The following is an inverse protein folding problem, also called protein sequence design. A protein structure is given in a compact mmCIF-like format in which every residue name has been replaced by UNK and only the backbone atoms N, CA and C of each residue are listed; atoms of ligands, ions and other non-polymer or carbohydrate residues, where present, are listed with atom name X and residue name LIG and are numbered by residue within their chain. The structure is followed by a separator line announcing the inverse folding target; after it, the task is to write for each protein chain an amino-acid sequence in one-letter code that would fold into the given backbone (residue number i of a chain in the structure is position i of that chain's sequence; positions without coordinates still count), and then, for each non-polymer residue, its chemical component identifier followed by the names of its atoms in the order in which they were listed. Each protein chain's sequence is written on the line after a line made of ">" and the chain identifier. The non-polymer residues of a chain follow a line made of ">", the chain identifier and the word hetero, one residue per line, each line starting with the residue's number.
data_IF_127318459474
#
_entry.id   IF_127318459474
#
_cell.length_a   1.000
_cell.length_b   1.000
_cell.length_c   1.000
_cell.angle_alpha   90.00
_cell.angle_beta   90.00
_cell.angle_gamma   90.00
#
_symmetry.space_group_name_H-M   'P 1'
#
loop_
_entity.id
_entity.type
_entity.pdbx_description
1 polymer ?
#
# COMPACT_ATOMS: atom_id res chain seq x y z
N UNK A 1 2.64 -2.65 10.02
CA UNK A 1 1.91 -1.42 10.14
C UNK A 1 0.55 -1.27 9.85
N UNK A 2 -0.38 -0.33 10.58
CA UNK A 2 -1.68 -0.60 10.45
C UNK A 2 -1.97 1.00 9.93
N UNK A 3 -3.07 0.97 9.20
CA UNK A 3 -3.73 2.55 9.15
C UNK A 3 -5.38 2.33 8.96
N UNK A 4 -5.84 3.06 9.91
CA UNK A 4 -7.19 3.36 10.33
C UNK A 4 -7.28 4.74 9.90
N UNK A 5 -8.41 4.48 8.79
CA UNK A 5 -9.51 5.62 8.83
C UNK A 5 -11.00 5.29 9.72
N UNK A 6 -11.10 6.55 10.36
CA UNK A 6 -12.20 6.46 10.85
C UNK A 6 -13.35 6.18 9.59
N UNK A 7 -14.47 5.94 10.10
CA UNK A 7 -15.89 6.48 9.43
C UNK A 7 -16.86 8.03 9.88
N UNK A 8 -17.54 8.17 9.02
CA UNK A 8 -18.14 9.48 9.30
C UNK A 8 -19.13 9.37 10.59
N UNK A 9 -19.47 7.93 11.28
CA UNK A 9 -20.40 7.92 11.94
C UNK A 9 -21.58 8.81 11.83
N UNK A 10 -22.36 9.44 10.65
CA UNK A 10 -23.12 10.02 10.04
C UNK A 10 -23.47 9.95 8.43
N UNK A 11 -24.41 9.58 8.31
CA UNK A 11 -24.66 9.04 6.69
C UNK A 11 -24.48 10.78 5.82
N UNK A 12 -23.74 10.62 5.18
CA UNK A 12 -23.34 11.94 3.90
C UNK A 12 -24.62 12.41 3.66
N UNK A 13 -24.67 13.86 4.00
CA UNK A 13 -26.23 14.33 3.94
C UNK A 13 -25.73 15.43 3.02
N UNK A 14 -26.16 15.63 1.56
CA UNK A 14 -26.36 16.70 0.46
C UNK A 14 -26.92 17.62 0.24
N UNK A 15 -27.19 18.76 1.11
CA UNK A 15 -28.28 19.86 0.72
C UNK A 15 -29.54 19.15 1.53
N UNK A 16 -29.24 18.58 2.70
CA UNK A 16 -30.66 18.14 3.95
C UNK A 16 -30.91 16.93 3.11
N UNK A 17 -30.68 16.36 2.24
CA UNK A 17 -31.24 14.59 1.98
C UNK A 17 -29.81 13.53 2.86
N UNK A 18 -30.93 13.25 3.93
CA UNK A 18 -30.33 12.05 4.54
C UNK A 18 -30.10 11.06 3.19
N UNK A 19 -28.98 10.58 3.12
CA UNK A 19 -28.58 9.48 2.09
C UNK A 19 -28.90 8.05 2.45
N UNK A 20 -29.07 7.75 4.53
CA UNK A 20 -28.98 6.56 4.60
C UNK A 20 -28.23 5.77 4.84
N UNK A 21 -26.91 5.71 4.55
CA UNK A 21 -25.19 5.46 3.40
C UNK A 21 -25.07 5.62 5.58
N UNK A 22 -24.49 5.21 5.93
CA UNK A 22 -23.26 4.78 7.13
C UNK A 22 -22.10 4.46 6.46
N UNK A 23 -21.29 5.42 6.61
CA UNK A 23 -19.89 5.44 6.15
C UNK A 23 -19.22 4.02 7.37
N UNK A 24 -18.47 3.17 6.68
CA UNK A 24 -18.05 2.15 7.92
C UNK A 24 -16.71 2.46 7.86
N UNK A 25 -16.00 2.50 9.00
CA UNK A 25 -14.48 2.78 8.72
C UNK A 25 -13.25 1.65 8.26
N UNK A 26 -12.66 2.02 7.17
CA UNK A 26 -11.48 1.26 6.47
C UNK A 26 -10.53 0.87 7.17
N UNK A 27 -9.50 0.00 6.84
CA UNK A 27 -8.64 -0.75 7.14
C UNK A 27 -7.49 -1.38 6.58
N UNK A 28 -6.51 -0.69 6.36
CA UNK A 28 -5.21 -1.63 6.09
C UNK A 28 -4.07 -1.43 7.04
N UNK A 29 -4.06 -3.03 6.92
CA UNK A 29 -2.89 -4.38 7.72
C UNK A 29 -1.82 -4.02 6.51
N UNK A 30 -0.32 -3.40 6.74
CA UNK A 30 1.14 -3.87 5.76
C UNK A 30 1.48 -4.76 7.12
N UNK A 31 1.87 -5.95 6.36
CA UNK A 31 3.46 -6.72 6.76
C UNK A 31 4.41 -6.68 5.82
N UNK A 32 5.55 -6.36 6.66
CA UNK A 32 6.72 -6.42 5.91
C UNK A 32 7.72 -7.34 6.12
N UNK A 33 8.22 -8.34 5.93
CA UNK A 33 9.70 -8.86 6.35
C UNK A 33 10.69 -8.56 5.23
N UNK A 34 11.67 -8.11 5.93
CA UNK A 34 13.02 -7.53 5.11
C UNK A 34 14.37 -8.09 5.87
N UNK A 35 15.25 -8.43 4.70
CA UNK A 35 16.55 -8.33 5.22
C UNK A 35 17.53 -7.36 4.56
N UNK A 36 18.78 -7.48 4.99
CA UNK A 36 19.60 -6.70 4.53
C UNK A 36 21.32 -7.32 4.82
N UNK A 37 22.09 -7.45 3.53
CA UNK A 37 23.39 -8.40 3.54
C UNK A 37 24.56 -7.26 3.17
N UNK A 38 25.55 -7.50 3.59
CA UNK A 38 26.76 -6.80 3.76
C UNK A 38 27.94 -7.98 3.52
N UNK A 39 28.44 -8.51 2.22
CA UNK A 39 29.24 -9.15 1.83
C UNK A 39 30.83 -8.65 1.14
N UNK A 40 31.41 -9.44 1.33
CA UNK A 40 32.98 -9.16 0.46
C UNK A 40 33.12 -7.95 1.27
N UNK A 41 33.20 -7.90 2.67
CA UNK A 41 33.72 -6.62 3.39
C UNK A 41 33.15 -5.51 2.83
N UNK A 42 31.54 -5.25 2.84
CA UNK A 42 30.89 -4.44 2.15
C UNK A 42 31.15 -3.76 0.97
N UNK A 43 31.88 -5.31 -0.27
CA UNK A 43 31.59 -4.61 -1.53
C UNK A 43 30.63 -4.79 -2.00
N UNK A 44 29.71 -5.54 -1.65
CA UNK A 44 28.63 -6.25 -2.27
C UNK A 44 27.57 -6.10 -1.29
N UNK A 45 26.16 -5.16 -1.43
CA UNK A 45 25.83 -5.01 -0.22
C UNK A 45 23.83 -5.70 -1.41
N UNK A 46 23.15 -5.86 -0.53
CA UNK A 46 21.96 -6.59 -1.03
C UNK A 46 21.02 -6.69 0.20
N UNK A 47 19.71 -5.97 -0.54
CA UNK A 47 18.34 -5.26 0.19
C UNK A 47 17.40 -6.36 -0.33
N UNK A 48 16.60 -6.89 0.47
CA UNK A 48 15.48 -7.80 -0.19
C UNK A 48 14.26 -7.42 0.87
N UNK A 49 13.15 -7.68 0.39
CA UNK A 49 12.12 -7.16 1.29
C UNK A 49 10.29 -7.74 0.67
N UNK A 50 9.91 -8.83 1.02
CA UNK A 50 8.20 -8.73 0.56
C UNK A 50 7.51 -8.37 1.89
N UNK A 51 6.33 -8.05 1.32
CA UNK A 51 5.40 -7.18 1.66
C UNK A 51 3.73 -7.56 1.32
N UNK A 52 3.21 -7.87 2.45
CA UNK A 52 1.45 -8.35 2.16
C UNK A 52 0.97 -6.98 3.08
N UNK A 53 -0.43 -6.54 1.83
CA UNK A 53 -1.14 -5.41 2.36
C UNK A 53 -2.52 -6.27 2.05
N UNK A 54 -3.29 -6.03 3.25
CA UNK A 54 -4.75 -5.89 3.42
C UNK A 54 -5.45 -4.99 3.80
N UNK A 55 -5.99 -4.27 2.81
CA UNK A 55 -7.42 -3.47 2.72
C UNK A 55 -8.63 -3.92 2.75
N UNK A 56 -9.22 -3.78 3.75
CA UNK A 56 -10.40 -4.27 4.52
C UNK A 56 -11.88 -2.89 4.24
N UNK A 57 -12.72 -2.57 3.55
CA UNK A 57 -13.90 -2.06 3.56
C UNK A 57 -13.63 -0.44 3.18
N UNK A 58 -13.25 -0.75 1.98
CA UNK A 58 -12.86 0.30 0.90
C UNK A 58 -13.32 1.52 0.66
N UNK A 59 -13.38 2.84 1.41
CA UNK A 59 -14.41 3.92 1.57
C UNK A 59 -14.04 4.54 -0.64
N UNK A 60 -15.21 4.26 -0.92
CA UNK A 60 -15.45 4.62 -2.36
C UNK A 60 -16.16 5.74 -3.11
N UNK A 61 -16.27 6.68 -3.89
CA UNK A 61 -16.77 7.51 -3.88
C UNK A 61 -17.98 6.97 -5.13
N UNK A 62 -19.60 6.48 -5.58
CA UNK A 62 -20.70 5.93 -6.34
C UNK A 62 -21.85 6.98 -6.68
N UNK A 63 -21.81 7.58 -7.78
CA UNK A 63 -22.53 7.94 -8.14
C UNK A 63 -23.72 6.88 -8.94
N UNK A 64 -24.80 6.80 -8.19
CA UNK A 64 -26.14 6.69 -8.77
C UNK A 64 -27.13 6.71 -9.78
N UNK A 65 -26.31 7.82 -10.36
CA UNK A 65 -26.81 8.00 -11.71
C UNK A 65 -27.92 9.50 -11.67
N UNK A 66 -27.59 10.11 -10.62
CA UNK A 66 -28.28 11.34 -9.80
C UNK A 66 -27.82 12.50 -9.78
N UNK A 67 -26.39 12.19 -10.44
CA UNK A 67 -25.46 13.87 -9.81
C UNK A 67 -25.21 14.15 -8.19
N UNK A 68 -25.60 13.35 -7.85
CA UNK A 68 -25.00 13.12 -6.13
C UNK A 68 -24.43 11.92 -5.71
N UNK A 69 -22.81 12.37 -5.53
CA UNK A 69 -21.50 11.54 -5.43
C UNK A 69 -22.05 11.13 -3.82
N UNK A 70 -21.96 9.77 -3.08
CA UNK A 70 -22.25 9.24 -2.14
C UNK A 70 -20.54 8.51 -1.96
N UNK A 71 -20.38 8.49 -0.81
CA UNK A 71 -19.19 7.25 -0.32
C UNK A 71 -19.92 5.82 0.09
N UNK A 72 -19.25 4.62 -0.32
CA UNK A 72 -19.83 3.49 -0.01
C UNK A 72 -18.70 2.86 0.63
N UNK A 73 -18.58 1.39 1.47
CA UNK A 73 -17.38 0.73 1.06
C UNK A 73 -17.37 -0.44 -0.02
N UNK A 74 -16.53 -0.15 -0.18
CA UNK A 74 -16.09 -0.93 -2.12
C UNK A 74 -15.79 -2.14 -1.84
N UNK A 75 -15.94 -3.07 -0.64
CA UNK A 75 -15.06 -4.29 -0.93
C UNK A 75 -13.67 -4.12 -0.80
N UNK A 76 -13.07 -5.12 -0.49
CA UNK A 76 -11.36 -5.52 -0.15
C UNK A 76 -10.49 -5.82 -1.14
N UNK A 77 -9.39 -4.96 -0.79
CA UNK A 77 -8.02 -5.30 -1.18
C UNK A 77 -6.74 -6.11 -1.30
N UNK A 78 -6.31 -6.79 -2.00
CA UNK A 78 -4.91 -7.37 -1.19
C UNK A 78 -3.73 -7.24 -2.30
N UNK A 79 -2.77 -6.81 -1.86
CA UNK A 79 -1.51 -7.04 -2.24
C UNK A 79 -0.17 -7.45 -1.82
N UNK A 80 0.05 -8.10 -2.63
CA UNK A 80 1.83 -8.75 -2.41
C UNK A 80 2.64 -8.65 -3.29
N UNK A 81 3.95 -7.65 -2.68
CA UNK A 81 4.64 -7.48 -3.26
C UNK A 81 6.55 -7.63 -2.91
N UNK A 82 7.16 -7.54 -3.63
CA UNK A 82 8.51 -7.87 -3.77
C UNK A 82 9.25 -6.73 -3.68
N UNK A 83 10.32 -6.61 -3.32
CA UNK A 83 11.31 -4.97 -3.08
C UNK A 83 12.38 -5.54 -2.80
N UNK A 84 13.48 -5.31 -4.07
CA UNK A 84 14.86 -5.82 -4.28
C UNK A 84 15.77 -5.05 -4.55
N UNK A 85 17.02 -4.83 -3.80
CA UNK A 85 18.05 -3.69 -4.33
C UNK A 85 19.64 -4.71 -4.34
N UNK A 86 20.49 -3.98 -4.80
CA UNK A 86 21.71 -4.61 -4.62
C UNK A 86 22.46 -3.64 -5.44
N UNK A 87 24.01 -3.17 -4.61
CA UNK A 87 24.83 -2.95 -5.28
C UNK A 87 26.21 -3.73 -4.94
N UNK A 88 26.98 -3.31 -5.95
CA UNK A 88 28.11 -3.75 -6.16
C UNK A 88 28.76 -2.30 -6.11
N UNK A 89 30.04 -2.21 -5.05
CA UNK A 89 31.76 -1.18 -5.26
C UNK A 89 32.57 -2.35 -5.44
N UNK A 90 33.18 -1.55 -6.44
CA UNK A 90 34.09 -2.52 -6.86
C UNK A 90 35.64 -1.89 -6.35
N UNK A 91 36.38 -2.92 -5.34
CA UNK A 91 37.57 -2.33 -4.60
C UNK A 91 38.74 -1.39 -5.23
N UNK A 92 39.10 -1.51 -6.43
CA UNK A 92 39.74 -1.08 -7.04
C UNK A 92 39.51 0.09 -7.93
N UNK A 93 38.96 1.46 -7.25
CA UNK A 93 38.45 2.51 -8.15
C UNK A 93 37.52 2.48 -9.24
N UNK A 94 37.28 1.35 -9.62
CA UNK A 94 36.62 0.85 -10.79
C UNK A 94 34.92 1.14 -10.52
N UNK A 95 33.99 0.56 -11.57
CA UNK A 95 32.82 1.61 -11.23
C UNK A 95 31.94 0.50 -10.33
N UNK A 96 31.04 1.20 -10.42
CA UNK A 96 30.06 0.83 -9.18
C UNK A 96 28.62 0.65 -10.04
N UNK A 97 28.04 -0.60 -9.53
CA UNK A 97 26.73 -0.78 -10.17
C UNK A 97 25.54 -1.10 -9.00
N UNK A 98 24.45 -0.60 -9.43
CA UNK A 98 23.38 -0.77 -8.61
C UNK A 98 22.17 -1.18 -9.32
N UNK A 99 21.80 -2.19 -8.75
CA UNK A 99 20.04 -2.34 -9.64
C UNK A 99 19.06 -2.72 -8.13
N UNK A 100 17.64 -1.86 -8.53
CA UNK A 100 16.71 -1.85 -7.80
C UNK A 100 15.46 -2.73 -8.71
N UNK A 101 14.78 -3.22 -8.22
CA UNK A 101 13.29 -3.60 -8.59
C UNK A 101 12.37 -3.70 -7.59
N UNK A 102 11.00 -3.40 -8.13
CA UNK A 102 9.93 -3.89 -7.31
C UNK A 102 9.19 -4.36 -8.11
N UNK A 103 8.06 -5.51 -7.07
CA UNK A 103 7.31 -5.80 -8.15
C UNK A 103 5.74 -6.00 -6.71
N UNK A 104 4.76 -5.75 -7.41
CA UNK A 104 3.64 -6.42 -7.16
C UNK A 104 2.37 -6.36 -7.87
N UNK A 105 1.94 -7.38 -6.66
CA UNK A 105 0.78 -8.29 -7.31
C UNK A 105 -0.67 -8.22 -6.78
N UNK A 106 -1.27 -7.25 -7.17
CA UNK A 106 -2.68 -7.05 -6.92
C UNK A 106 -3.89 -7.94 -6.86
N UNK A 107 -4.72 -8.28 -5.69
CA UNK A 107 -5.58 -9.45 -5.30
C UNK A 107 -6.83 -9.01 -5.20
#
# INVERSE_FOLDING_TARGET
>A
MALFRPGSGTSPSLVGIDTGIVIDPDELWTYELGAKWSLADGAFIVDAAVYFTDWSDIQIPFDAGTGLVSVMNGGDAEITGLDFGCCLVNTHRGPVFQATANLKIPR
#
